data_IF_578367171325
#
_entry.id   IF_578367171325
#
_cell.length_a   1.000
_cell.length_b   1.000
_cell.length_c   1.000
_cell.angle_alpha   90.00
_cell.angle_beta   90.00
_cell.angle_gamma   90.00
#
_symmetry.space_group_name_H-M   'P 1'
#
loop_
_entity.id
_entity.type
_entity.pdbx_description
1 polymer ?
#
# COMPACT_ATOMS: atom_id res chain seq x y z
N UNK A 1 -15.00 2.48 32.52
CA UNK A 1 -14.84 2.08 31.00
C UNK A 1 -15.45 3.21 30.12
N UNK A 2 -16.80 3.10 30.08
CA UNK A 2 -17.69 4.05 29.88
C UNK A 2 -16.78 5.59 29.56
N UNK A 3 -16.85 6.66 31.07
CA UNK A 3 -16.38 7.93 30.89
C UNK A 3 -14.58 7.95 30.24
N UNK A 4 -13.56 6.89 30.41
CA UNK A 4 -12.97 6.62 29.93
C UNK A 4 -12.80 7.34 28.62
N UNK A 5 -13.88 5.85 27.63
CA UNK A 5 -14.01 6.23 26.56
C UNK A 5 -14.71 7.38 26.04
N UNK A 6 -15.63 8.02 26.47
CA UNK A 6 -16.73 9.27 26.29
C UNK A 6 -16.26 10.30 26.46
N UNK A 7 -15.05 10.99 27.43
CA UNK A 7 -13.60 11.72 27.42
C UNK A 7 -12.76 11.82 26.15
N UNK A 8 -12.62 10.65 25.80
CA UNK A 8 -11.27 10.54 24.82
C UNK A 8 -12.23 10.54 23.37
N UNK A 9 -13.41 10.19 22.77
CA UNK A 9 -14.07 10.62 21.97
C UNK A 9 -14.52 11.91 21.39
N UNK A 10 -14.92 12.96 23.02
CA UNK A 10 -15.74 13.97 22.84
C UNK A 10 -15.06 14.96 23.95
N UNK A 11 -14.37 14.93 24.63
CA UNK A 11 -13.11 15.61 25.05
C UNK A 11 -13.63 16.32 26.79
N UNK A 12 -15.51 15.61 27.03
CA UNK A 12 -15.69 16.23 28.17
C UNK A 12 -16.38 15.28 28.61
N UNK A 13 -16.85 15.04 30.16
CA UNK A 13 -17.58 14.22 30.48
C UNK A 13 -19.32 14.88 31.36
N UNK A 14 -20.24 14.37 31.11
CA UNK A 14 -21.69 14.85 31.22
C UNK A 14 -21.76 14.18 32.96
N UNK A 15 -21.69 15.54 33.75
CA UNK A 15 -22.04 15.02 35.18
C UNK A 15 -23.76 15.53 35.28
N UNK A 16 -23.52 14.73 36.52
CA UNK A 16 -24.88 14.19 36.98
C UNK A 16 -26.13 13.96 35.98
N UNK A 17 -25.75 12.93 34.92
CA UNK A 17 -26.82 12.49 34.02
C UNK A 17 -26.62 10.65 34.72
N UNK A 18 -27.41 10.10 34.82
CA UNK A 18 -27.39 8.75 34.87
C UNK A 18 -27.15 7.81 33.95
N UNK A 19 -26.07 6.62 33.98
CA UNK A 19 -25.91 6.15 32.92
C UNK A 19 -27.11 5.08 32.52
N UNK A 20 -27.02 4.77 30.86
CA UNK A 20 -27.94 4.08 30.84
C UNK A 20 -27.06 2.97 29.50
N UNK A 21 -27.59 1.66 29.54
CA UNK A 21 -27.30 1.03 28.91
C UNK A 21 -28.38 0.67 27.85
N UNK A 22 -28.21 1.34 26.49
CA UNK A 22 -29.47 1.14 25.31
C UNK A 22 -28.83 -0.28 24.55
N UNK A 23 -27.76 -1.16 24.62
CA UNK A 23 -27.51 -1.91 23.72
C UNK A 23 -26.31 -3.17 24.12
N UNK A 24 -26.91 -4.33 24.22
CA UNK A 24 -25.38 -5.04 24.26
C UNK A 24 -25.52 -5.65 23.06
N UNK A 25 -23.95 -5.80 22.14
CA UNK A 25 -23.39 -6.59 21.65
C UNK A 25 -22.70 -7.68 22.07
N UNK A 26 -22.30 -8.90 21.29
CA UNK A 26 -21.25 -10.10 21.84
C UNK A 26 -21.04 -10.00 20.33
N UNK A 27 -19.44 -10.48 20.28
CA UNK A 27 -18.72 -10.87 19.31
C UNK A 27 -17.59 -11.90 19.20
N UNK A 28 -18.29 -13.41 19.04
CA UNK A 28 -16.89 -14.16 19.20
C UNK A 28 -16.53 -14.43 17.41
N UNK A 29 -15.02 -14.58 17.99
CA UNK A 29 -14.03 -14.35 17.15
C UNK A 29 -13.37 -15.44 17.24
N UNK A 30 -13.40 -16.73 15.68
CA UNK A 30 -12.63 -17.61 15.59
C UNK A 30 -11.43 -17.39 15.17
N UNK A 31 -10.27 -18.12 15.46
CA UNK A 31 -8.71 -17.66 15.36
C UNK A 31 -8.19 -19.13 14.53
N UNK A 32 -8.15 -18.61 13.46
CA UNK A 32 -7.40 -19.33 12.26
C UNK A 32 -6.24 -19.12 12.22
N UNK A 33 -5.48 -20.32 11.89
CA UNK A 33 -3.89 -19.93 11.82
C UNK A 33 -3.48 -18.97 10.56
N UNK A 34 -2.96 -18.31 10.77
CA UNK A 34 -2.35 -17.29 9.96
C UNK A 34 -1.16 -17.85 8.53
N UNK A 35 -1.93 -17.44 7.87
CA UNK A 35 -1.62 -17.72 6.14
C UNK A 35 -0.40 -16.70 5.85
N UNK A 36 1.17 -17.17 5.78
CA UNK A 36 2.38 -16.50 5.32
C UNK A 36 1.96 -16.24 4.29
N UNK A 37 2.10 -14.91 3.52
CA UNK A 37 1.86 -14.06 2.57
C UNK A 37 3.25 -13.99 1.89
N UNK A 38 4.55 -14.33 2.64
CA UNK A 38 5.71 -14.52 1.87
C UNK A 38 5.68 -15.58 0.83
N UNK A 39 5.15 -16.75 0.94
CA UNK A 39 4.93 -17.46 0.34
C UNK A 39 4.39 -17.40 -1.65
N UNK A 40 3.47 -16.52 -1.43
CA UNK A 40 3.57 -15.90 -3.00
C UNK A 40 4.15 -14.49 -3.45
N UNK A 41 5.25 -14.10 -2.67
CA UNK A 41 6.31 -13.04 -3.27
C UNK A 41 6.91 -13.56 -4.24
N UNK A 42 6.95 -12.62 -5.25
CA UNK A 42 8.07 -12.83 -6.48
C UNK A 42 9.09 -13.60 -5.75
N UNK A 43 10.17 -14.37 -6.70
CA UNK A 43 11.33 -14.72 -6.31
C UNK A 43 12.27 -13.51 -6.49
N UNK A 44 13.58 -13.71 -5.25
CA UNK A 44 14.41 -12.25 -5.15
C UNK A 44 15.53 -12.80 -6.59
N UNK A 45 15.78 -13.90 -6.74
CA UNK A 45 16.47 -14.46 -7.85
C UNK A 45 16.10 -14.35 -9.41
N UNK A 46 14.87 -13.65 -10.00
CA UNK A 46 14.41 -13.63 -10.93
C UNK A 46 15.29 -12.54 -11.63
N UNK A 47 14.82 -12.00 -12.94
CA UNK A 47 15.22 -10.63 -13.21
C UNK A 47 13.96 -9.93 -14.00
N UNK A 48 14.14 -8.35 -13.57
CA UNK A 48 12.91 -7.76 -14.06
C UNK A 48 12.78 -7.87 -15.73
N UNK A 49 11.81 -8.23 -16.08
CA UNK A 49 11.47 -8.04 -17.28
C UNK A 49 10.55 -5.95 -18.40
N UNK A 50 11.79 -5.78 -18.74
CA UNK A 50 11.55 -4.15 -19.14
C UNK A 50 10.85 -4.80 -20.52
N UNK A 51 9.39 -4.42 -20.98
CA UNK A 51 8.81 -5.00 -22.19
C UNK A 51 8.68 -3.67 -23.20
N UNK A 52 9.12 -2.57 -22.91
CA UNK A 52 9.27 -1.15 -24.00
C UNK A 52 9.65 -0.04 -23.15
N UNK A 53 9.17 0.82 -24.01
CA UNK A 53 9.37 2.05 -23.50
C UNK A 53 7.84 3.10 -24.57
N UNK A 54 7.24 3.56 -23.20
CA UNK A 54 6.42 4.65 -24.08
C UNK A 54 6.64 6.36 -23.37
N UNK A 55 6.45 6.80 -24.41
CA UNK A 55 6.36 8.49 -23.84
C UNK A 55 4.72 8.85 -22.93
N UNK A 56 4.54 9.68 -21.86
CA UNK A 56 3.88 9.69 -20.68
C UNK A 56 3.87 11.40 -20.74
N UNK A 57 3.09 12.04 -20.84
CA UNK A 57 2.80 13.39 -20.06
C UNK A 57 2.64 13.92 -19.13
N UNK A 58 3.95 14.04 -17.95
CA UNK A 58 4.00 14.49 -16.68
C UNK A 58 4.53 15.69 -16.44
N UNK A 59 4.50 16.04 -14.88
CA UNK A 59 5.66 17.78 -15.11
C UNK A 59 5.36 18.62 -15.90
N UNK A 60 4.02 18.66 -16.20
CA UNK A 60 4.19 19.47 -17.95
C UNK A 60 5.10 19.37 -18.63
N UNK A 61 5.39 18.04 -19.19
CA UNK A 61 5.98 17.67 -20.46
C UNK A 61 5.97 16.32 -20.84
N UNK A 62 6.68 15.75 -21.47
CA UNK A 62 6.47 14.28 -22.17
C UNK A 62 8.02 13.91 -21.44
N UNK A 63 7.90 12.57 -21.24
CA UNK A 63 8.77 11.97 -20.19
C UNK A 63 9.07 10.46 -21.07
N UNK A 64 10.24 9.40 -21.32
CA UNK A 64 10.17 8.47 -22.01
C UNK A 64 10.43 7.72 -20.74
N UNK A 65 8.87 6.83 -20.39
CA UNK A 65 8.76 6.22 -19.55
C UNK A 65 9.43 4.83 -19.80
N UNK A 66 10.08 4.01 -19.28
CA UNK A 66 10.09 2.52 -18.90
C UNK A 66 9.12 1.47 -18.99
N UNK A 67 8.64 0.45 -19.29
CA UNK A 67 7.49 -0.28 -19.14
C UNK A 67 7.80 -1.78 -18.78
N UNK A 68 7.78 -2.22 -17.73
CA UNK A 68 7.64 -3.74 -16.97
C UNK A 68 6.52 -4.47 -16.93
N UNK A 69 6.89 -5.73 -17.04
CA UNK A 69 5.85 -6.65 -16.49
C UNK A 69 5.97 -6.48 -15.15
N UNK A 70 4.76 -6.25 -14.12
CA UNK A 70 4.56 -5.95 -12.88
C UNK A 70 5.05 -7.60 -12.20
N UNK A 71 4.28 -8.50 -12.63
CA UNK A 71 4.51 -9.76 -11.96
C UNK A 71 6.22 -10.53 -12.42
N UNK A 72 6.85 -9.85 -13.23
CA UNK A 72 8.40 -10.50 -13.19
C UNK A 72 9.23 -9.64 -12.12
N UNK A 73 8.96 -8.43 -11.51
CA UNK A 73 9.41 -7.58 -10.55
C UNK A 73 10.10 -8.63 -9.50
N UNK A 74 11.35 -8.76 -8.79
CA UNK A 74 11.71 -9.97 -7.78
C UNK A 74 11.02 -8.78 -6.34
N UNK A 75 11.29 -9.51 -5.90
CA UNK A 75 11.64 -8.99 -4.08
C UNK A 75 13.08 -8.21 -4.01
N UNK A 76 12.85 -7.15 -3.25
CA UNK A 76 13.95 -5.97 -3.48
C UNK A 76 13.77 -5.02 -5.02
N UNK A 77 13.52 -5.22 -5.52
CA UNK A 77 13.72 -4.51 -7.36
C UNK A 77 13.54 -2.95 -6.72
N UNK A 78 13.95 -1.94 -7.09
CA UNK A 78 13.81 -1.02 -6.75
C UNK A 78 13.46 0.21 -8.33
N UNK A 79 12.44 0.18 -8.93
CA UNK A 79 11.73 0.85 -10.34
C UNK A 79 11.91 2.53 -9.38
N UNK A 80 13.07 3.40 -10.32
CA UNK A 80 12.87 5.16 -10.66
C UNK A 80 11.80 5.13 -11.30
N UNK A 81 11.19 6.34 -11.21
CA UNK A 81 9.93 6.95 -12.24
C UNK A 81 10.71 8.03 -13.05
N UNK A 82 10.31 8.27 -14.46
CA UNK A 82 9.24 8.06 -15.00
C UNK A 82 9.22 6.22 -15.30
N UNK A 83 8.36 5.50 -15.10
CA UNK A 83 8.21 4.14 -15.06
C UNK A 83 6.67 3.47 -15.11
N UNK A 84 6.62 3.00 -16.37
CA UNK A 84 4.62 2.02 -16.09
C UNK A 84 4.93 0.43 -15.64
N UNK A 85 4.43 -0.12 -14.72
CA UNK A 85 4.47 -1.45 -14.48
C UNK A 85 3.17 -2.04 -15.51
N UNK A 86 3.00 -2.62 -15.87
CA UNK A 86 1.76 -3.59 -16.73
C UNK A 86 1.26 -4.51 -15.88
N UNK A 87 -0.13 -5.30 -15.17
CA UNK A 87 -0.49 -6.20 -15.09
C UNK A 87 -1.74 -6.87 -15.97
N UNK A 88 -2.21 -7.79 -15.62
CA UNK A 88 -3.46 -8.03 -16.65
C UNK A 88 -4.68 -7.61 -15.81
N UNK A 89 -4.73 -6.67 -14.78
CA UNK A 89 -5.76 -6.59 -13.92
C UNK A 89 -5.23 -5.01 -13.53
N UNK A 90 -4.04 -4.52 -13.74
CA UNK A 90 -3.96 -3.11 -13.06
C UNK A 90 -2.73 -2.67 -14.07
N UNK A 91 -2.59 -1.16 -13.79
CA UNK A 91 -1.63 -0.33 -14.72
C UNK A 91 -1.19 0.39 -13.80
N UNK A 92 0.45 0.24 -13.18
CA UNK A 92 0.93 1.58 -12.18
C UNK A 92 2.06 2.30 -12.88
N UNK A 93 1.29 3.29 -12.69
CA UNK A 93 2.71 4.82 -13.27
C UNK A 93 3.53 5.15 -11.60
N UNK A 94 4.71 5.54 -12.21
CA UNK A 94 5.83 6.08 -11.19
C UNK A 94 6.38 7.00 -11.53
N UNK A 95 5.37 8.60 -10.83
CA UNK A 95 5.90 9.58 -11.64
C UNK A 95 7.11 10.33 -11.52
N UNK A 96 7.49 10.97 -12.19
CA UNK A 96 9.28 11.44 -12.16
C UNK A 96 9.37 12.06 -10.69
N UNK A 97 10.72 11.48 -10.06
CA UNK A 97 10.98 11.93 -8.58
C UNK A 97 10.50 10.89 -7.71
N UNK A 98 9.38 9.79 -8.02
CA UNK A 98 9.90 8.54 -7.26
C UNK A 98 9.95 7.63 -7.29
N UNK A 99 10.23 6.21 -6.53
CA UNK A 99 10.59 5.24 -6.48
C UNK A 99 9.33 4.40 -6.34
N UNK A 100 9.46 2.99 -7.21
CA UNK A 100 8.40 1.59 -6.69
C UNK A 100 10.29 0.55 -5.97
N UNK A 101 9.53 0.17 -4.51
CA UNK A 101 10.45 -0.97 -3.71
C UNK A 101 9.20 -1.98 -3.81
N UNK A 102 9.89 -3.18 -4.43
CA UNK A 102 9.04 -4.69 -4.44
C UNK A 102 9.19 -4.75 -2.79
N UNK A 103 8.51 -5.52 -1.98
CA UNK A 103 8.35 -5.19 -0.35
C UNK A 103 8.65 -7.01 -0.35
N UNK A 104 8.72 -7.36 0.67
CA UNK A 104 8.72 -8.96 1.33
C UNK A 104 7.86 -9.91 0.69
N UNK A 105 6.48 -9.16 0.61
CA UNK A 105 5.59 -9.53 0.43
C UNK A 105 4.98 -9.12 -1.16
N UNK A 106 6.12 -9.22 -2.01
CA UNK A 106 5.43 -9.11 -3.52
C UNK A 106 4.90 -7.33 -3.49
N UNK A 107 4.53 -6.99 -2.34
CA UNK A 107 3.61 -5.36 -2.98
C UNK A 107 5.00 -4.62 -3.27
N UNK A 108 4.30 -3.14 -4.21
CA UNK A 108 5.07 -2.40 -4.82
C UNK A 108 4.44 -1.08 -4.01
N UNK A 109 5.51 -1.15 -2.98
CA UNK A 109 5.44 0.93 -2.16
C UNK A 109 6.16 1.79 -2.77
N UNK A 110 5.32 2.68 -3.23
CA UNK A 110 6.15 3.98 -3.83
C UNK A 110 6.17 5.10 -2.92
N UNK A 111 7.44 5.53 -2.88
CA UNK A 111 7.96 6.66 -2.15
C UNK A 111 8.32 7.89 -2.99
N UNK A 112 8.84 8.40 -2.52
CA UNK A 112 9.41 9.68 -2.80
C UNK A 112 11.02 9.67 -2.86
N UNK A 113 11.65 9.68 -4.08
CA UNK A 113 13.20 9.44 -3.99
C UNK A 113 14.08 10.46 -2.92
N UNK A 114 13.38 11.45 -2.72
CA UNK A 114 14.09 12.38 -1.42
C UNK A 114 13.28 12.95 -0.80
N UNK A 115 12.77 12.78 0.50
CA UNK A 115 11.80 13.38 1.46
C UNK A 115 12.10 14.43 2.03
N UNK A 116 11.97 15.85 1.10
CA UNK A 116 11.48 17.01 2.08
C UNK A 116 10.82 17.08 3.40
#
# INVERSE_FOLDING_TARGET
AFDRTYRATYGLLLEDIPLRVLNLRIAVVGRRPVFDLSVIAPAANTTSTMTGERDVWADGGWHRARVYERLSLPVGERIHGPAVLEQSDATIFIDPGLEGVVDGHGNLVVQRLNPE
#
